data_IF_297334711444
#
_entry.id   IF_297334711444
#
_cell.length_a   1.000
_cell.length_b   1.000
_cell.length_c   1.000
_cell.angle_alpha   90.00
_cell.angle_beta   90.00
_cell.angle_gamma   90.00
#
_symmetry.space_group_name_H-M   'P 1'
#
loop_
_entity.id
_entity.type
_entity.pdbx_description
1 polymer ?
#
# COMPACT_ATOMS: atom_id res chain seq x y z
N UNK A 1 -2.17 20.28 -16.13
CA UNK A 1 -3.01 18.30 -15.25
C UNK A 1 -2.45 17.21 -16.54
N UNK A 2 -2.84 17.83 -17.83
CA UNK A 2 -2.28 16.86 -18.66
C UNK A 2 -1.49 16.06 -19.10
N UNK A 3 -0.64 17.36 -18.94
CA UNK A 3 1.07 16.33 -19.34
C UNK A 3 1.34 15.71 -18.05
N UNK A 4 1.40 16.24 -16.84
CA UNK A 4 1.39 15.31 -15.41
C UNK A 4 0.71 13.81 -15.55
N UNK A 5 -0.36 13.88 -16.25
CA UNK A 5 -1.46 12.58 -16.28
C UNK A 5 -0.25 11.69 -17.41
N UNK A 6 -0.55 12.29 -18.63
CA UNK A 6 0.18 11.25 -19.64
C UNK A 6 1.74 10.54 -18.95
N UNK A 7 2.58 11.92 -18.75
CA UNK A 7 4.08 11.31 -17.95
C UNK A 7 3.67 10.17 -16.42
N UNK A 8 2.25 9.97 -16.32
CA UNK A 8 2.03 8.95 -15.34
C UNK A 8 1.78 7.87 -15.89
N UNK A 9 0.93 8.01 -16.96
CA UNK A 9 0.41 6.46 -17.83
C UNK A 9 1.87 6.02 -18.46
N UNK A 10 2.27 6.64 -18.92
CA UNK A 10 3.88 6.57 -19.42
C UNK A 10 4.62 5.55 -18.49
N UNK A 11 4.73 5.87 -17.23
CA UNK A 11 5.75 5.43 -15.99
C UNK A 11 4.41 3.87 -15.56
N UNK A 12 3.46 4.20 -15.68
CA UNK A 12 2.73 2.87 -15.45
C UNK A 12 3.08 1.68 -16.57
N UNK A 13 2.92 2.52 -17.65
CA UNK A 13 3.11 1.20 -18.59
C UNK A 13 4.77 0.76 -18.94
N UNK A 14 5.72 1.47 -18.49
CA UNK A 14 6.84 1.20 -19.07
C UNK A 14 6.94 0.15 -17.52
N UNK A 15 6.29 0.34 -16.22
CA UNK A 15 6.35 -0.53 -14.93
C UNK A 15 5.58 -1.88 -15.39
N UNK A 16 4.67 -1.71 -16.26
CA UNK A 16 3.92 -3.52 -16.64
C UNK A 16 4.88 -4.11 -17.32
N UNK A 17 5.34 -3.17 -18.77
CA UNK A 17 5.93 -4.04 -19.87
C UNK A 17 7.78 -4.12 -19.14
N UNK A 18 8.14 -3.41 -17.69
CA UNK A 18 9.23 -4.30 -17.32
C UNK A 18 8.80 -5.88 -16.53
N UNK A 19 7.72 -5.21 -15.93
CA UNK A 19 7.51 -6.98 -14.89
C UNK A 19 6.78 -7.95 -15.60
N UNK A 20 6.27 -7.98 -16.65
CA UNK A 20 5.79 -9.18 -17.71
C UNK A 20 7.44 -8.96 -18.49
N UNK A 21 8.57 -8.93 -18.58
CA UNK A 21 9.95 -9.34 -18.61
C UNK A 21 10.36 -9.96 -17.59
N UNK A 22 10.20 -10.05 -16.58
CA UNK A 22 10.40 -10.46 -15.40
C UNK A 22 10.15 -10.17 -13.97
N UNK A 23 10.88 -9.82 -12.81
CA UNK A 23 10.80 -8.89 -11.96
C UNK A 23 11.46 -8.21 -11.94
N UNK A 24 11.12 -6.69 -11.32
CA UNK A 24 11.61 -5.45 -11.00
C UNK A 24 12.75 -5.53 -10.23
N UNK A 25 14.28 -5.02 -11.35
CA UNK A 25 15.34 -4.79 -10.25
C UNK A 25 15.53 -3.36 -9.69
N UNK A 26 16.47 -3.34 -8.42
CA UNK A 26 16.57 -1.71 -7.38
C UNK A 26 16.79 -0.38 -8.69
N UNK A 27 17.12 -0.56 -9.52
CA UNK A 27 17.68 0.13 -10.73
C UNK A 27 16.42 0.64 -11.43
N UNK A 28 15.09 -0.12 -11.59
CA UNK A 28 13.51 -0.16 -12.30
C UNK A 28 12.89 0.44 -11.16
N UNK A 29 13.36 0.31 -9.83
CA UNK A 29 12.49 1.05 -8.49
C UNK A 29 12.65 2.12 -8.95
N UNK A 30 14.84 2.52 -8.41
CA UNK A 30 14.69 3.97 -8.19
C UNK A 30 14.72 4.71 -9.42
N UNK A 31 14.70 4.30 -10.46
CA UNK A 31 14.31 5.29 -11.92
C UNK A 31 12.76 5.77 -12.13
N UNK A 32 11.67 4.70 -11.51
CA UNK A 32 10.38 5.13 -11.59
C UNK A 32 10.04 5.92 -10.35
N UNK A 33 11.16 5.82 -9.07
CA UNK A 33 10.79 6.76 -8.18
C UNK A 33 11.11 7.95 -8.11
N UNK A 34 12.62 8.48 -8.98
CA UNK A 34 13.22 9.58 -9.57
C UNK A 34 12.07 10.25 -10.61
N UNK A 35 11.20 9.70 -11.62
CA UNK A 35 10.25 10.20 -12.05
C UNK A 35 8.89 10.56 -11.50
N UNK A 36 8.54 9.77 -10.64
CA UNK A 36 7.24 10.57 -9.81
C UNK A 36 7.70 11.46 -9.13
N UNK A 37 9.10 11.46 -8.56
CA UNK A 37 9.45 12.84 -7.91
C UNK A 37 9.38 14.27 -9.45
N UNK A 38 9.52 13.67 -10.30
CA UNK A 38 9.31 15.15 -11.34
C UNK A 38 8.27 15.14 -11.49
N UNK A 39 6.96 14.39 -10.80
CA UNK A 39 5.59 15.20 -11.20
C UNK A 39 5.09 15.25 -9.67
N UNK A 40 5.88 15.73 -8.60
CA UNK A 40 5.89 16.44 -7.43
C UNK A 40 5.36 15.09 -6.47
N UNK A 41 5.50 14.22 -7.23
CA UNK A 41 5.05 12.46 -6.26
C UNK A 41 6.19 12.30 -5.36
N UNK A 42 6.62 11.85 -4.15
CA UNK A 42 7.45 11.36 -3.46
C UNK A 42 7.10 10.75 -2.06
N UNK A 43 7.99 9.92 -1.51
CA UNK A 43 7.75 9.40 -0.44
C UNK A 43 8.16 10.61 0.51
N UNK A 44 6.87 11.12 1.48
CA UNK A 44 7.23 12.06 2.49
C UNK A 44 7.76 11.55 3.72
N UNK A 45 9.16 11.72 3.86
CA UNK A 45 9.44 11.46 5.23
C UNK A 45 9.68 11.93 6.68
N UNK A 46 8.96 13.17 6.16
CA UNK A 46 8.58 14.34 7.15
C UNK A 46 7.31 13.31 7.96
N UNK A 47 6.82 12.93 7.06
CA UNK A 47 4.89 12.62 7.38
C UNK A 47 4.96 11.15 7.69
N UNK A 48 6.02 10.58 6.90
CA UNK A 48 5.91 8.93 7.55
C UNK A 48 7.47 8.40 7.68
N UNK A 49 8.14 9.45 8.75
CA UNK A 49 9.58 8.76 8.91
C UNK A 49 9.62 7.16 9.09
N UNK A 50 11.02 7.21 9.27
CA UNK A 50 11.24 5.54 9.59
C UNK A 50 11.22 5.27 11.35
N UNK A 51 10.13 3.80 11.30
CA UNK A 51 10.14 3.80 12.70
C UNK A 51 11.80 3.05 13.00
N UNK A 52 12.15 3.66 14.00
CA UNK A 52 13.54 2.68 14.93
C UNK A 52 13.20 1.06 15.71
N UNK A 53 14.04 0.64 15.99
CA UNK A 53 13.89 -0.27 17.15
C UNK A 53 12.55 -1.19 17.16
N UNK A 54 11.70 -1.17 16.47
CA UNK A 54 9.98 -1.76 16.32
C UNK A 54 9.96 -2.80 17.08
N UNK A 55 11.37 -3.92 17.04
CA UNK A 55 11.47 -4.84 17.42
C UNK A 55 11.39 -5.45 18.87
N UNK A 56 11.72 -4.26 19.62
CA UNK A 56 11.74 -4.11 20.93
C UNK A 56 10.49 -3.62 21.81
N UNK A 57 8.96 -3.62 20.74
CA UNK A 57 7.98 -3.03 21.76
C UNK A 57 8.02 -4.40 22.53
N UNK A 58 7.18 -3.98 23.69
CA UNK A 58 6.95 -5.06 24.62
C UNK A 58 5.35 -4.56 24.80
N UNK A 59 4.67 -5.52 24.97
CA UNK A 59 2.94 -5.23 25.04
C UNK A 59 3.18 -4.63 26.47
N UNK A 60 2.44 -3.53 27.02
CA UNK A 60 1.76 -3.25 28.40
C UNK A 60 0.08 -2.95 27.69
N UNK A 61 -0.49 -3.22 26.75
CA UNK A 61 -1.55 -3.01 26.74
C UNK A 61 -2.66 -3.54 28.09
N UNK A 62 -2.43 -2.06 28.67
CA UNK A 62 -3.50 -1.41 29.54
C UNK A 62 -4.87 -1.10 29.23
N UNK A 63 -6.12 -0.61 30.05
CA UNK A 63 -7.19 -0.23 29.86
C UNK A 63 -7.02 1.16 29.53
N UNK A 64 -6.06 1.55 30.14
CA UNK A 64 -5.81 3.20 30.25
C UNK A 64 -4.67 3.65 29.68
N UNK A 65 -4.35 5.13 28.95
CA UNK A 65 -2.84 4.92 28.85
C UNK A 65 -1.98 5.36 30.01
N UNK A 66 -0.75 4.92 29.31
CA UNK A 66 0.50 4.92 30.34
C UNK A 66 1.72 6.07 29.73
N UNK A 67 1.73 6.11 28.49
CA UNK A 67 2.33 7.20 27.74
C UNK A 67 2.28 8.28 27.44
N UNK A 68 2.71 9.42 27.04
CA UNK A 68 2.72 10.45 26.65
C UNK A 68 1.48 10.20 24.95
N UNK A 69 2.32 9.29 24.12
CA UNK A 69 1.75 9.21 22.90
C UNK A 69 -0.03 8.64 23.03
N UNK A 70 -0.10 7.56 23.88
CA UNK A 70 -0.98 6.65 24.56
C UNK A 70 -2.16 7.99 25.21
N UNK A 71 -1.72 8.34 25.80
CA UNK A 71 -2.90 9.80 26.30
C UNK A 71 -2.86 10.96 25.19
N UNK A 72 -2.12 10.89 24.20
CA UNK A 72 -2.52 11.61 22.87
C UNK A 72 -3.76 11.15 21.97
N UNK A 73 -3.40 9.72 22.14
CA UNK A 73 -4.14 9.16 21.50
C UNK A 73 -5.76 8.79 21.82
N UNK A 74 -5.87 8.73 22.88
CA UNK A 74 -6.74 8.84 23.60
C UNK A 74 -7.44 10.30 23.75
N UNK A 75 -7.01 10.99 23.86
CA UNK A 75 -7.43 12.55 23.92
C UNK A 75 -8.20 12.95 22.53
N UNK A 76 -7.73 11.91 21.38
CA UNK A 76 -7.81 12.02 19.87
C UNK A 76 -9.36 11.25 19.75
N UNK A 77 -9.35 10.31 20.89
CA UNK A 77 -10.79 9.83 20.30
C UNK A 77 -10.63 8.42 19.59
N UNK A 78 -8.61 7.89 19.63
CA UNK A 78 -8.25 7.09 18.71
C UNK A 78 -7.92 5.86 19.62
N UNK A 79 -8.05 5.80 21.13
CA UNK A 79 -7.55 4.70 21.86
C UNK A 79 -8.17 3.95 21.40
N UNK A 80 -9.35 2.84 20.93
CA UNK A 80 -9.56 2.02 20.85
C UNK A 80 -8.88 1.31 19.54
N UNK A 81 -8.71 2.16 18.64
CA UNK A 81 -7.87 1.74 17.28
C UNK A 81 -6.43 1.61 18.05
N UNK A 82 -6.03 2.60 18.36
CA UNK A 82 -4.40 2.06 19.17
C UNK A 82 -4.32 0.73 19.66
N UNK A 83 -5.41 0.35 20.71
CA UNK A 83 -5.12 -0.40 21.37
C UNK A 83 -5.46 -2.14 21.04
N UNK A 84 -6.50 -2.01 19.36
CA UNK A 84 -6.69 -3.39 18.33
C UNK A 84 -5.16 -2.99 17.78
N UNK A 85 -4.56 -2.20 17.63
CA UNK A 85 -3.00 -1.68 17.01
C UNK A 85 -2.14 -2.55 17.78
N UNK A 86 -2.28 -2.72 19.01
CA UNK A 86 -1.28 -3.09 19.83
C UNK A 86 -1.48 -4.45 19.77
N UNK A 87 -2.62 -4.91 20.11
CA UNK A 87 -3.08 -6.37 20.28
C UNK A 87 -2.73 -7.31 19.05
N UNK A 88 -2.77 -6.72 17.12
CA UNK A 88 -2.39 -6.96 16.27
C UNK A 88 -1.12 -7.69 16.42
N UNK A 89 -0.40 -6.26 16.71
CA UNK A 89 1.59 -6.23 17.32
C UNK A 89 1.58 -7.46 17.89
N UNK A 90 0.97 -7.50 19.05
CA UNK A 90 1.62 -8.66 20.77
C UNK A 90 1.24 -10.31 19.84
N UNK A 91 -0.26 -10.28 19.30
CA UNK A 91 -0.48 -11.84 18.69
C UNK A 91 -0.40 -12.43 17.41
N UNK A 92 0.65 -13.02 16.93
CA UNK A 92 0.67 -13.47 15.76
C UNK A 92 -0.81 -13.91 15.19
N UNK A 93 -1.30 -15.04 16.10
CA UNK A 93 -2.21 -16.31 16.00
C UNK A 93 -3.87 -15.61 14.98
N UNK A 94 -4.43 -14.41 15.74
CA UNK A 94 -5.75 -14.02 15.16
C UNK A 94 -5.59 -13.30 14.09
N UNK A 95 -5.98 -13.87 12.71
CA UNK A 95 -6.20 -12.85 11.67
C UNK A 95 -7.36 -12.31 12.01
N UNK A 96 -7.13 -10.91 11.63
CA UNK A 96 -8.52 -10.17 12.04
C UNK A 96 -9.77 -10.39 11.45
N UNK A 97 -11.06 -10.39 12.22
CA UNK A 97 -12.13 -10.11 11.25
C UNK A 97 -12.42 -8.94 10.56
N UNK A 98 -11.94 -8.12 10.83
CA UNK A 98 -11.54 -6.37 10.83
C UNK A 98 -10.53 -5.62 11.15
N UNK A 99 -10.10 -4.85 10.54
CA UNK A 99 -9.19 -3.76 10.70
C UNK A 99 -7.56 -4.20 10.18
N UNK A 100 -7.90 -5.03 9.05
CA UNK A 100 -6.68 -6.09 7.96
C UNK A 100 -5.95 -4.58 7.34
N UNK A 101 -5.73 -3.30 7.64
CA UNK A 101 -5.13 -2.55 7.81
C UNK A 101 -3.96 -2.18 8.52
N UNK A 102 -4.33 -2.13 9.88
CA UNK A 102 -3.78 -2.12 11.09
C UNK A 102 -3.18 -3.29 11.56
N UNK A 103 -3.86 -4.62 10.90
CA UNK A 103 -2.68 -5.39 11.09
C UNK A 103 -1.94 -5.94 10.17
N UNK A 104 -1.89 -5.64 9.06
CA UNK A 104 -1.23 -5.67 8.32
C UNK A 104 0.16 -4.86 8.28
N UNK A 105 -0.20 -3.36 8.97
CA UNK A 105 0.79 -2.70 9.56
C UNK A 105 1.83 -3.21 10.51
N UNK A 106 0.59 -3.70 11.72
CA UNK A 106 1.50 -4.69 12.54
C UNK A 106 2.45 -5.69 12.62
N UNK A 107 2.08 -6.30 11.64
CA UNK A 107 3.00 -7.47 10.50
C UNK A 107 4.28 -6.53 10.06
N UNK A 108 4.13 -5.33 9.19
CA UNK A 108 5.10 -4.87 8.80
C UNK A 108 6.14 -4.28 9.79
N UNK A 109 5.76 -4.02 10.78
CA UNK A 109 6.32 -3.43 11.68
C UNK A 109 7.52 -4.56 12.37
N UNK A 110 7.03 -5.70 12.91
CA UNK A 110 7.39 -6.49 13.16
C UNK A 110 8.61 -7.45 12.45
N UNK A 111 8.51 -7.07 11.18
CA UNK A 111 9.27 -7.48 10.19
C UNK A 111 9.02 -6.80 8.50
N UNK A 112 9.75 -5.95 8.79
CA UNK A 112 9.50 -5.10 7.76
C UNK A 112 9.98 -5.65 6.28
N UNK A 113 11.11 -6.38 6.64
CA UNK A 113 11.84 -6.62 5.18
C UNK A 113 11.07 -8.15 4.89
N UNK A 114 10.16 -8.36 5.68
CA UNK A 114 9.06 -9.98 4.91
C UNK A 114 7.57 -9.49 4.79
N UNK A 115 7.00 -8.39 5.54
CA UNK A 115 5.53 -8.14 5.66
C UNK A 115 5.91 -6.51 4.94
N UNK A 116 5.45 -6.44 3.48
CA UNK A 116 5.39 -5.00 2.40
C UNK A 116 4.30 -4.15 3.61
N UNK A 117 4.17 -3.04 3.47
CA UNK A 117 3.41 -2.02 3.56
C UNK A 117 1.65 -2.02 3.01
N UNK A 118 0.74 -2.31 3.61
CA UNK A 118 0.05 -2.39 2.93
C UNK A 118 -1.51 -1.31 3.16
N UNK A 119 -1.58 -0.65 2.07
CA UNK A 119 -3.23 0.03 2.38
C UNK A 119 -3.67 0.61 0.87
N UNK A 120 -4.93 1.53 1.26
CA UNK A 120 -5.20 1.68 -0.34
C UNK A 120 -4.43 1.84 -1.23
N UNK A 121 -3.07 2.98 -1.01
CA UNK A 121 -2.85 3.63 -2.09
C UNK A 121 -1.81 2.45 -3.01
N UNK A 122 -1.25 1.67 -1.87
CA UNK A 122 -0.12 0.38 -2.38
C UNK A 122 -1.03 -0.45 -3.17
N UNK A 123 -1.93 -0.80 -2.93
CA UNK A 123 -3.29 -1.89 -3.41
C UNK A 123 -3.40 -1.12 -5.16
N UNK A 124 -3.75 0.21 -4.80
CA UNK A 124 -4.04 1.11 -6.16
C UNK A 124 -3.04 0.50 -7.55
N UNK A 125 -1.87 1.26 -6.73
CA UNK A 125 -0.40 1.11 -7.25
C UNK A 125 -0.06 -0.45 -7.88
N UNK A 126 -0.40 -1.52 -7.33
CA UNK A 126 -0.10 -2.55 -7.51
C UNK A 126 -1.20 -3.33 -8.58
N UNK A 127 -2.40 -2.77 -8.57
CA UNK A 127 -3.51 -2.80 -8.97
C UNK A 127 -3.20 -2.76 -10.61
N UNK A 128 -2.28 -1.28 -10.61
CA UNK A 128 -2.22 -0.94 -11.88
C UNK A 128 -0.71 -1.29 -12.77
N UNK A 129 -0.13 -1.74 -12.10
CA UNK A 129 1.67 -1.63 -12.39
C UNK A 129 1.62 -3.71 -12.73
N UNK A 130 0.37 -4.39 -11.85
CA UNK A 130 0.40 -5.92 -12.10
C UNK A 130 -0.06 -6.40 -13.47
N UNK A 131 0.18 -7.06 -14.34
CA UNK A 131 -0.16 -7.38 -15.64
C UNK A 131 -1.01 -8.64 -15.76
N UNK A 132 -0.56 -9.35 -14.56
CA UNK A 132 -1.58 -10.97 -14.22
C UNK A 132 -2.56 -10.85 -12.91
N UNK A 133 -3.02 -10.05 -13.10
CA UNK A 133 -4.12 -10.15 -11.67
C UNK A 133 -4.97 -10.69 -12.69
N UNK A 134 -5.52 -11.99 -12.13
CA UNK A 134 -7.16 -12.34 -12.43
C UNK A 134 -8.11 -11.49 -12.57
N UNK A 135 -9.48 -11.62 -13.66
CA UNK A 135 -10.54 -10.93 -13.00
C UNK A 135 -11.12 -11.22 -11.72
N UNK A 136 -11.03 -12.43 -10.99
CA UNK A 136 -11.39 -12.34 -9.74
C UNK A 136 -10.75 -11.25 -8.56
N UNK A 137 -9.41 -11.25 -9.25
CA UNK A 137 -8.26 -10.64 -8.11
C UNK A 137 -9.24 -9.32 -8.49
N UNK A 138 -8.97 -9.01 -9.47
CA UNK A 138 -9.36 -7.43 -9.92
C UNK A 138 -10.55 -6.55 -9.87
N UNK A 139 -11.91 -7.75 -9.42
CA UNK A 139 -13.34 -7.24 -9.20
C UNK A 139 -12.87 -7.19 -7.43
N UNK A 140 -12.27 -8.44 -6.88
CA UNK A 140 -11.91 -7.72 -5.16
C UNK A 140 -11.41 -6.37 -5.11
N UNK A 141 -10.09 -6.21 -5.79
CA UNK A 141 -9.49 -4.66 -5.78
C UNK A 141 -10.50 -3.50 -5.80
N UNK A 142 -11.55 -3.68 -7.19
CA UNK A 142 -11.82 -3.02 -7.47
C UNK A 142 -13.61 -2.60 -6.48
N UNK A 143 -13.81 -3.81 -5.79
CA UNK A 143 -14.77 -3.67 -4.44
C UNK A 143 -13.96 -2.83 -3.05
N UNK A 144 -12.95 -3.57 -3.06
CA UNK A 144 -12.30 -2.84 -2.48
C UNK A 144 -11.91 -1.12 -2.53
N UNK A 145 -11.56 -0.27 -3.47
CA UNK A 145 -11.11 0.36 -4.17
C UNK A 145 -12.51 1.52 -4.44
N UNK A 146 -12.96 1.42 -5.25
CA UNK A 146 -14.07 2.18 -5.89
C UNK A 146 -15.31 1.96 -4.99
N UNK A 147 -16.25 3.10 -4.75
CA UNK A 147 -17.35 2.97 -3.96
C UNK A 147 -18.54 3.19 -4.77
N UNK A 148 -19.39 4.17 -4.66
CA UNK A 148 -20.56 4.14 -5.05
C UNK A 148 -20.15 5.33 -6.50
N UNK A 149 -21.32 5.14 -7.56
CA UNK A 149 -21.00 6.38 -8.79
C UNK A 149 -19.75 5.88 -9.75
N UNK A 150 -19.20 4.82 -9.43
CA UNK A 150 -17.82 4.43 -9.83
C UNK A 150 -16.54 5.18 -9.30
N UNK A 151 -16.41 5.93 -8.33
CA UNK A 151 -15.82 7.02 -7.92
C UNK A 151 -14.61 5.76 -6.53
N UNK A 152 -13.38 6.64 -6.71
CA UNK A 152 -12.77 5.97 -5.39
C UNK A 152 -13.12 6.51 -3.87
N UNK A 153 -13.14 5.23 -3.38
CA UNK A 153 -13.32 5.63 -1.71
C UNK A 153 -12.82 6.07 -0.83
N UNK A 154 -13.33 7.15 0.15
CA UNK A 154 -12.04 7.91 0.53
C UNK A 154 -11.35 6.84 0.98
N UNK A 155 -11.71 6.06 2.02
CA UNK A 155 -11.04 4.72 2.35
C UNK A 155 -10.99 3.24 2.22
N UNK A 156 -9.96 2.80 1.90
CA UNK A 156 -10.31 1.31 1.66
C UNK A 156 -10.99 0.46 2.71
N UNK A 157 -11.88 -0.59 2.15
CA UNK A 157 -13.24 -0.55 3.29
C UNK A 157 -14.50 -1.93 2.37
N UNK A 158 -14.97 -2.52 3.15
CA UNK A 158 -15.61 -4.06 2.43
C UNK A 158 -15.17 -5.17 3.11
N UNK A 159 -15.93 -5.80 2.90
CA UNK A 159 -15.69 -7.56 2.91
C UNK A 159 -14.62 -8.15 2.48
N UNK A 160 -13.74 -7.22 1.39
CA UNK A 160 -13.12 -8.24 0.55
C UNK A 160 -11.71 -7.44 1.17
N UNK A 161 -11.13 -7.04 2.49
CA UNK A 161 -9.99 -6.85 2.98
C UNK A 161 -9.27 -7.81 3.16
N UNK A 162 -9.36 -8.96 3.41
CA UNK A 162 -8.39 -9.99 3.82
C UNK A 162 -7.81 -10.38 2.54
N UNK A 163 -8.92 -10.84 1.70
CA UNK A 163 -8.61 -11.39 -0.03
C UNK A 163 -7.66 -10.10 -0.36
N UNK A 164 -7.72 -8.83 -0.23
CA UNK A 164 -6.36 -7.44 -1.16
C UNK A 164 -5.76 -7.91 -0.70
N UNK A 165 -5.60 -7.97 0.84
CA UNK A 165 -4.44 -7.98 1.36
C UNK A 165 -3.27 -9.85 1.06
N UNK A 166 -4.03 -10.50 0.81
CA UNK A 166 -3.56 -12.26 0.67
C UNK A 166 -3.23 -11.95 -0.88
N UNK A 167 -3.99 -11.09 -1.99
CA UNK A 167 -3.70 -10.59 -3.20
C UNK A 167 -2.43 -9.54 -3.23
N UNK A 168 -2.33 -8.88 -2.21
CA UNK A 168 -1.29 -7.95 -2.24
C UNK A 168 -0.13 -8.68 -1.83
N UNK A 169 0.22 -9.37 -0.95
CA UNK A 169 1.05 -10.48 -0.87
C UNK A 169 1.56 -11.16 -1.60
N UNK A 170 0.63 -12.18 -2.07
CA UNK A 170 0.92 -12.76 -3.90
C UNK A 170 1.75 -12.32 -4.41
N UNK A 171 1.03 -11.12 -4.99
CA UNK A 171 1.69 -10.54 -6.24
C UNK A 171 2.76 -9.59 -6.24
N UNK A 172 2.79 -8.92 -4.64
CA UNK A 172 4.59 -7.91 -4.54
C UNK A 172 5.24 -8.70 -4.45
N UNK A 173 5.40 -10.49 -4.03
CA UNK A 173 6.55 -11.30 -4.28
C UNK A 173 7.33 -11.44 -6.03
N UNK A 174 5.94 -11.58 -6.46
CA UNK A 174 6.60 -11.48 -8.02
C UNK A 174 6.67 -10.90 -8.53
N UNK A 175 6.91 -9.25 -8.34
CA UNK A 175 7.60 -7.94 -8.42
C UNK A 175 9.19 -7.66 -8.77
N UNK A 176 9.49 -8.54 -7.74
CA UNK A 176 11.15 -8.65 -7.11
C UNK A 176 11.50 -9.62 -7.56
N UNK A 177 13.11 -9.42 -7.74
CA UNK A 177 13.61 -11.02 -8.33
C UNK A 177 14.31 -11.65 -7.14
N UNK A 178 14.62 -10.73 -6.05
CA UNK A 178 15.11 -11.27 -4.51
C UNK A 178 14.34 -10.27 -3.68
N UNK A 179 13.92 -11.07 -2.98
CA UNK A 179 13.15 -10.32 -1.29
C UNK A 179 14.59 -10.15 -0.59
N UNK A 180 15.35 -9.19 -0.92
CA UNK A 180 15.83 -8.61 -0.08
C UNK A 180 15.55 -7.40 0.80
N UNK A 181 16.00 -7.28 2.08
CA UNK A 181 15.01 -5.91 2.98
C UNK A 181 15.03 -4.50 2.04
N UNK A 182 16.11 -4.31 1.25
CA UNK A 182 16.07 -2.77 0.70
C UNK A 182 15.14 -2.78 -0.25
N UNK A 183 15.53 -4.08 -0.93
CA UNK A 183 14.61 -3.88 -2.36
C UNK A 183 12.76 -3.87 -2.16
N UNK A 184 12.59 -4.42 -0.92
CA UNK A 184 11.05 -4.57 -0.63
C UNK A 184 10.56 -3.22 0.08
N UNK A 185 12.11 -2.11 0.58
CA UNK A 185 11.35 -1.24 1.16
C UNK A 185 11.28 -0.23 -0.14
N UNK A 186 12.41 -0.02 -1.10
CA UNK A 186 12.37 0.74 -2.23
C UNK A 186 10.96 0.58 -2.76
N UNK A 187 10.39 -0.35 -2.91
CA UNK A 187 9.12 -0.74 -3.78
C UNK A 187 7.88 -0.78 -3.03
N UNK A 188 8.25 0.04 -1.34
CA UNK A 188 7.27 0.58 -0.90
C UNK A 188 6.96 1.72 -0.88
N UNK A 189 8.39 2.13 -0.53
CA UNK A 189 8.53 3.96 -0.83
C UNK A 189 8.46 4.26 -2.72
N UNK A 190 7.91 3.61 -3.30
CA UNK A 190 7.30 3.56 -4.60
C UNK A 190 6.12 3.59 -4.79
N UNK A 191 5.23 2.03 -4.36
CA UNK A 191 4.04 2.04 -4.44
C UNK A 191 3.13 3.07 -4.05
N UNK A 192 3.44 3.63 -2.54
CA UNK A 192 2.59 4.40 -2.02
C UNK A 192 2.74 6.21 -3.00
N UNK A 193 3.25 6.57 -3.20
CA UNK A 193 3.28 8.05 -3.95
C UNK A 193 2.50 7.54 -5.18
N UNK A 194 3.13 6.91 -6.14
CA UNK A 194 2.54 6.40 -7.13
C UNK A 194 0.70 6.01 -7.03
N UNK A 195 0.49 5.20 -5.61
CA UNK A 195 -1.01 4.89 -5.61
C UNK A 195 -1.91 6.09 -5.16
N UNK A 196 -0.85 7.28 -4.96
CA UNK A 196 -1.48 8.60 -4.75
C UNK A 196 -1.74 9.45 -5.98
N UNK A 197 -0.62 9.26 -7.14
CA UNK A 197 -0.70 10.18 -8.37
C UNK A 197 -1.94 9.56 -9.33
N UNK A 198 -1.90 8.08 -8.93
CA UNK A 198 -3.06 7.55 -9.74
C UNK A 198 -4.11 7.82 -9.54
N UNK A 199 -4.58 7.78 -7.82
CA UNK A 199 -6.07 8.63 -7.48
C UNK A 199 -6.09 9.65 -7.96
N UNK A 200 -5.06 11.24 -7.91
CA UNK A 200 -5.26 11.90 -8.30
C UNK A 200 -5.59 12.20 -9.43
N UNK A 201 -5.04 11.39 -10.32
CA UNK A 201 -5.28 11.74 -11.99
C UNK A 201 -6.22 10.66 -12.61
N UNK A 202 -6.96 10.19 -11.64
CA UNK A 202 -8.01 9.11 -12.36
C UNK A 202 -9.24 9.13 -11.77
N UNK A 203 -10.54 9.78 -12.08
CA UNK A 203 -11.78 10.36 -11.02
C UNK A 203 -12.22 9.35 -10.70
N UNK A 204 -12.12 7.84 -11.59
CA UNK A 204 -13.27 7.36 -11.63
C UNK A 204 -12.63 5.93 -11.72
N UNK A 205 -13.58 4.59 -11.87
CA UNK A 205 -13.04 4.01 -12.48
C UNK A 205 -13.01 3.36 -14.20
N UNK A 206 -13.32 4.31 -14.76
CA UNK A 206 -13.10 4.17 -16.21
C UNK A 206 -11.81 4.97 -16.81
N UNK A 207 -11.74 6.14 -15.97
CA UNK A 207 -10.29 6.57 -16.03
C UNK A 207 -9.03 5.99 -16.15
N UNK A 208 -8.95 5.04 -14.31
CA UNK A 208 -8.57 4.00 -14.53
C UNK A 208 -8.33 3.03 -15.03
N UNK A 209 -9.38 2.69 -15.37
CA UNK A 209 -9.29 0.90 -16.50
C UNK A 209 -8.54 1.51 -17.76
N UNK A 210 -8.71 2.72 -18.43
CA UNK A 210 -7.75 3.51 -19.38
C UNK A 210 -6.71 3.29 -19.58
N UNK A 211 -6.31 3.41 -17.84
CA UNK A 211 -5.04 3.70 -17.80
C UNK A 211 -4.21 2.11 -17.55
N UNK A 212 -5.07 1.14 -16.49
CA UNK A 212 -5.40 -0.13 -16.57
C UNK A 212 -5.22 -0.96 -17.88
N UNK A 213 -5.91 -0.68 -18.78
CA UNK A 213 -6.45 -1.52 -19.76
C UNK A 213 -6.05 -1.01 -21.13
N UNK A 214 -5.00 0.64 -20.82
CA UNK A 214 -4.23 0.01 -22.66
C UNK A 214 -2.56 -0.85 -22.66
N UNK A 215 -3.45 -2.19 -23.24
CA UNK A 215 -2.97 -3.10 -24.12
C UNK A 215 -2.49 -2.65 -25.14
N UNK A 216 -1.23 -1.48 -25.51
CA UNK A 216 -0.77 -1.50 -26.73
C UNK A 216 0.88 -1.93 -26.42
#
# INVERSE_FOLDING_TARGET
>A
MEENRRRLFALVNELRRKISKGPLRARDIEDATKRLKQLGKSYKDETFPELLDTNTWKDESSNSPKGLAEALLWKLGRWKAYRNFANYYADDQSKPRNGIVFYAFARHLKNPNKNPMFDQHSLRALWAICPNLTPEEEEKCKNYLIGTQDRWKGSGSGTSAAECYNIFKKRLKSLITKSGADTLRELDRLLMPLGQAIREHTKNYREFDRLHRNRT
#
